data_IF_765237075421
#
_entry.id   IF_765237075421
#
_cell.length_a   1.000
_cell.length_b   1.000
_cell.length_c   1.000
_cell.angle_alpha   90.00
_cell.angle_beta   90.00
_cell.angle_gamma   90.00
#
_symmetry.space_group_name_H-M   'P 1'
#
loop_
_entity.id
_entity.type
_entity.pdbx_description
1 polymer ?
#
# COMPACT_ATOMS: atom_id res chain seq x y z
N UNK A 1 -0.09 -22.04 7.02
CA UNK A 1 -0.70 -20.78 7.55
C UNK A 1 -0.25 -19.75 7.19
N UNK A 2 -0.01 -18.64 6.59
CA UNK A 2 0.44 -17.77 6.33
C UNK A 2 -0.51 -16.70 6.67
N UNK A 3 -0.09 -15.73 7.65
CA UNK A 3 -0.58 -14.37 8.12
C UNK A 3 -0.81 -13.35 7.07
N UNK A 4 -2.22 -13.32 6.36
CA UNK A 4 -2.07 -12.35 5.21
C UNK A 4 -2.22 -11.29 6.09
N UNK A 5 -1.61 -10.20 6.40
CA UNK A 5 -1.09 -9.12 6.55
C UNK A 5 -2.14 -8.29 6.12
N UNK A 6 -3.23 -8.07 6.33
CA UNK A 6 -4.27 -7.19 5.55
C UNK A 6 -3.64 -5.62 6.04
N UNK A 7 -2.90 -5.04 5.21
CA UNK A 7 -2.51 -3.44 5.28
C UNK A 7 -3.93 -2.75 5.18
N UNK A 8 -4.64 -2.31 6.25
CA UNK A 8 -5.16 -1.51 5.93
C UNK A 8 -4.70 0.00 5.76
N UNK A 9 -5.14 0.81 4.60
CA UNK A 9 -4.38 1.92 4.08
C UNK A 9 -4.95 3.01 5.24
N UNK A 10 -4.26 4.11 5.30
CA UNK A 10 -4.53 5.44 6.28
C UNK A 10 -6.05 6.10 6.16
N UNK A 11 -6.61 6.07 4.47
CA UNK A 11 -7.55 6.50 3.87
C UNK A 11 -8.75 5.52 4.64
N UNK A 12 -8.61 4.19 4.64
CA UNK A 12 -10.00 3.34 5.12
C UNK A 12 -9.47 3.06 6.93
N UNK A 13 -9.03 3.83 7.32
CA UNK A 13 -8.77 3.95 8.84
C UNK A 13 -9.62 5.42 8.87
N UNK A 14 -10.27 4.81 10.38
CA UNK A 14 -10.89 5.83 10.82
C UNK A 14 -10.46 6.37 12.39
N UNK A 15 -9.27 7.22 12.27
CA UNK A 15 -8.27 7.63 13.90
C UNK A 15 -9.49 8.27 14.51
N UNK A 16 -9.89 7.39 16.02
CA UNK A 16 -10.66 8.02 16.74
C UNK A 16 -10.29 7.91 18.26
N UNK A 17 -8.68 7.80 18.03
CA UNK A 17 -7.96 7.87 18.90
C UNK A 17 -7.30 9.13 19.66
N UNK A 18 -7.03 9.20 21.00
CA UNK A 18 -6.30 10.06 21.44
C UNK A 18 -5.34 10.25 21.17
N UNK A 19 -3.79 11.31 21.01
CA UNK A 19 -2.42 11.57 20.03
C UNK A 19 -1.46 10.71 20.13
N UNK A 20 -1.61 9.84 21.11
CA UNK A 20 -0.94 8.79 21.37
C UNK A 20 -1.34 7.40 20.83
N UNK A 21 -2.61 6.87 20.65
CA UNK A 21 -3.03 5.77 20.22
C UNK A 21 -3.20 6.08 18.71
N UNK A 22 -3.16 7.23 18.49
CA UNK A 22 -3.13 7.67 16.91
C UNK A 22 -1.67 7.29 16.43
N UNK A 23 -0.30 7.18 17.13
CA UNK A 23 0.93 7.45 16.84
C UNK A 23 1.08 5.76 16.83
N UNK A 24 0.84 5.32 18.04
CA UNK A 24 0.68 3.58 17.83
C UNK A 24 0.37 2.98 16.35
N UNK A 25 -0.33 3.60 15.96
CA UNK A 25 -1.26 3.05 14.80
C UNK A 25 -0.47 3.20 13.47
N UNK A 26 -0.02 4.59 13.60
CA UNK A 26 0.61 5.00 12.72
C UNK A 26 1.76 4.25 12.73
N UNK A 27 2.47 3.97 13.86
CA UNK A 27 4.04 3.50 13.26
C UNK A 27 3.74 2.18 13.37
N UNK A 28 2.53 1.40 13.59
CA UNK A 28 2.59 -0.46 12.81
C UNK A 28 1.84 -0.16 11.67
N UNK A 29 1.29 0.55 10.60
CA UNK A 29 1.03 1.07 9.97
C UNK A 29 1.93 1.44 8.66
N UNK A 30 3.77 2.25 9.09
CA UNK A 30 4.76 2.08 8.68
C UNK A 30 5.17 1.21 8.45
N UNK A 31 5.46 -0.21 9.25
CA UNK A 31 6.17 -0.95 9.62
C UNK A 31 5.61 -2.17 8.54
N UNK A 32 4.53 -1.82 8.75
CA UNK A 32 3.37 -3.08 7.70
C UNK A 32 3.48 -2.60 6.00
N UNK A 33 3.58 -1.12 5.52
CA UNK A 33 4.13 -0.88 4.16
C UNK A 33 5.15 -1.27 3.38
N UNK A 34 4.96 -1.68 2.80
CA UNK A 34 6.21 -2.00 1.76
C UNK A 34 6.23 -0.95 1.09
N UNK A 35 7.88 -0.88 1.36
CA UNK A 35 8.50 0.33 0.65
C UNK A 35 8.57 1.61 1.13
N UNK A 36 7.77 2.18 1.88
CA UNK A 36 7.94 3.14 2.36
C UNK A 36 9.39 3.70 3.49
N UNK A 37 10.17 2.80 3.93
CA UNK A 37 11.41 2.96 4.11
C UNK A 37 12.66 3.43 3.45
N UNK A 38 12.25 2.64 2.78
CA UNK A 38 13.06 2.35 1.49
C UNK A 38 13.08 4.16 0.87
N UNK A 39 12.21 4.78 0.40
CA UNK A 39 11.51 5.74 -0.40
C UNK A 39 12.10 6.96 0.71
N UNK A 40 11.82 6.74 1.97
CA UNK A 40 11.86 7.76 2.99
C UNK A 40 13.68 7.65 3.05
N UNK A 41 14.29 6.78 2.87
CA UNK A 41 15.56 6.68 3.14
C UNK A 41 16.13 6.88 1.94
N UNK A 42 16.13 6.57 0.87
CA UNK A 42 16.87 7.41 -0.31
C UNK A 42 16.17 8.83 -0.59
N UNK A 43 15.03 9.28 -0.07
CA UNK A 43 15.17 10.85 -0.04
C UNK A 43 15.69 11.45 0.71
N UNK A 44 15.78 10.82 1.96
CA UNK A 44 16.57 11.66 3.07
C UNK A 44 18.35 11.90 2.90
N UNK A 45 18.47 10.90 2.13
CA UNK A 45 20.13 10.53 1.90
C UNK A 45 20.78 11.55 0.62
N UNK A 46 19.71 11.73 0.03
CA UNK A 46 20.23 12.66 -1.59
C UNK A 46 21.12 13.85 -1.11
N UNK A 47 22.26 14.28 -1.60
CA UNK A 47 22.88 15.35 -1.34
C UNK A 47 22.18 16.74 -1.51
N UNK A 48 22.59 17.87 -0.25
CA UNK A 48 22.38 18.77 -1.02
C UNK A 48 23.59 19.86 -0.79
N UNK A 49 23.95 19.93 -2.12
CA UNK A 49 25.23 20.88 -2.56
C UNK A 49 24.86 22.28 -2.22
N UNK A 50 25.92 23.51 -1.80
CA UNK A 50 25.92 24.14 -1.73
C UNK A 50 25.17 25.02 -0.63
N UNK A 51 24.02 24.12 -0.07
CA UNK A 51 23.04 24.91 0.82
C UNK A 51 23.85 25.30 2.55
N UNK A 52 23.06 26.54 2.59
CA UNK A 52 23.75 26.24 4.22
C UNK A 52 22.97 26.00 4.95
N UNK A 53 23.86 25.74 6.36
CA UNK A 53 23.75 24.46 6.83
C UNK A 53 22.26 24.71 7.63
N UNK A 54 21.57 25.50 8.08
CA UNK A 54 20.42 25.88 8.82
C UNK A 54 19.28 25.84 7.50
N UNK A 55 19.27 26.17 6.14
CA UNK A 55 18.25 25.78 5.23
C UNK A 55 18.45 24.02 4.81
N UNK A 56 19.40 23.27 4.99
CA UNK A 56 19.57 22.11 4.53
C UNK A 56 18.43 21.31 5.02
N UNK A 57 18.10 21.12 6.63
CA UNK A 57 17.23 20.59 7.62
C UNK A 57 15.31 20.30 6.60
N UNK A 58 15.07 22.18 6.06
CA UNK A 58 13.96 22.58 5.59
C UNK A 58 13.87 21.79 4.43
N UNK A 59 14.98 22.30 3.63
CA UNK A 59 15.01 21.65 2.15
C UNK A 59 14.55 19.94 2.14
N UNK A 60 15.30 19.12 2.94
CA UNK A 60 14.89 17.87 3.18
C UNK A 60 13.89 17.49 3.55
N UNK A 61 13.00 18.34 4.37
CA UNK A 61 11.67 17.70 4.72
C UNK A 61 10.38 18.51 3.45
N UNK A 62 11.32 19.25 2.41
CA UNK A 62 10.25 19.78 1.71
C UNK A 62 10.25 18.47 1.07
N UNK A 63 11.84 17.92 0.28
CA UNK A 63 11.78 16.94 -0.95
C UNK A 63 11.09 15.71 -0.08
N UNK A 64 11.46 15.79 0.86
CA UNK A 64 10.81 14.32 1.67
C UNK A 64 8.88 14.30 1.58
N UNK A 65 8.81 15.32 1.92
CA UNK A 65 7.06 15.54 1.38
C UNK A 65 6.66 15.44 0.27
N UNK A 66 7.39 16.21 -0.67
CA UNK A 66 7.45 15.60 -2.35
C UNK A 66 6.84 14.21 -2.73
N UNK A 67 8.32 13.68 -2.14
CA UNK A 67 8.50 12.02 -2.69
C UNK A 67 7.54 11.58 -1.99
N UNK A 68 7.08 11.63 -0.77
CA UNK A 68 5.74 11.27 -0.30
C UNK A 68 4.36 11.10 -0.76
N UNK A 69 4.18 12.17 -1.44
CA UNK A 69 3.14 12.51 -2.22
C UNK A 69 2.90 11.84 -3.19
N UNK A 70 4.03 11.48 -3.69
CA UNK A 70 4.26 10.92 -5.40
C UNK A 70 4.31 9.67 -5.01
N UNK A 71 4.90 8.59 -4.32
CA UNK A 71 4.65 7.52 -3.60
C UNK A 71 3.50 6.91 -2.83
N UNK A 72 2.96 8.06 -2.40
CA UNK A 72 1.60 7.48 -1.89
C UNK A 72 0.51 7.81 -2.97
N UNK A 73 0.58 8.94 -3.99
CA UNK A 73 -0.20 8.77 -5.20
C UNK A 73 0.32 7.22 -6.01
N UNK A 74 1.17 6.84 -6.04
CA UNK A 74 1.70 5.96 -7.20
C UNK A 74 1.15 4.61 -6.47
N UNK A 75 0.79 4.51 -5.24
CA UNK A 75 1.17 3.68 -4.38
C UNK A 75 -0.49 2.77 -4.13
N UNK A 76 -1.31 4.18 -4.32
CA UNK A 76 -2.69 4.28 -4.47
C UNK A 76 -2.88 3.84 -5.88
N UNK A 77 -2.39 4.27 -7.27
CA UNK A 77 -2.49 3.46 -8.56
C UNK A 77 -2.32 2.44 -8.37
N UNK A 78 -1.33 1.87 -8.30
CA UNK A 78 -0.93 0.32 -8.43
C UNK A 78 -1.96 -0.78 -7.25
N UNK A 79 -2.47 -0.14 -6.07
CA UNK A 79 -3.77 -0.92 -5.63
C UNK A 79 -5.22 -1.04 -6.32
N UNK A 80 -5.40 0.41 -7.14
CA UNK A 80 -6.16 0.36 -8.15
C UNK A 80 -6.43 -0.85 -9.04
N UNK A 81 -5.32 -0.48 -9.95
CA UNK A 81 -4.73 -1.68 -10.92
C UNK A 81 -4.57 -3.24 -10.42
N UNK A 82 -4.33 -3.34 -9.24
CA UNK A 82 -4.51 -4.96 -8.42
C UNK A 82 -5.75 -5.32 -8.40
N UNK A 83 -7.01 -4.27 -7.67
CA UNK A 83 -8.00 -4.48 -7.57
C UNK A 83 -8.86 -5.01 -8.82
N UNK A 84 -8.59 -4.12 -9.76
CA UNK A 84 -8.87 -4.49 -11.27
C UNK A 84 -8.54 -5.81 -11.78
N UNK A 85 -7.09 -6.07 -11.92
CA UNK A 85 -6.97 -6.99 -12.14
C UNK A 85 -7.31 -8.32 -11.96
N UNK A 86 -7.76 -8.24 -9.99
CA UNK A 86 -8.32 -10.05 -9.25
C UNK A 86 -9.58 -9.69 -10.13
N UNK A 87 -10.68 -8.28 -10.00
CA UNK A 87 -11.94 -8.99 -10.35
C UNK A 87 -11.87 -9.16 -12.09
N UNK A 88 -11.02 -8.76 -12.85
CA UNK A 88 -11.29 -9.36 -14.06
C UNK A 88 -10.59 -11.01 -14.31
N UNK A 89 -9.53 -11.24 -13.04
CA UNK A 89 -9.96 -12.61 -12.87
C UNK A 89 -10.83 -13.57 -12.45
N UNK A 90 -11.02 -12.91 -11.25
CA UNK A 90 -13.16 -13.82 -10.89
C UNK A 90 -13.75 -13.95 -12.27
N UNK A 91 -14.26 -12.42 -12.60
CA UNK A 91 -14.89 -12.76 -13.44
C UNK A 91 -14.65 -13.50 -14.55
N UNK A 92 -14.03 -14.18 -14.57
CA UNK A 92 -12.50 -14.88 -16.10
C UNK A 92 -13.80 -16.43 -15.47
N UNK A 93 -13.00 -16.46 -13.79
CA UNK A 93 -13.92 -17.91 -13.53
C UNK A 93 -14.65 -17.93 -12.96
N UNK A 94 -15.10 -17.51 -12.75
CA UNK A 94 -17.12 -16.88 -13.10
C UNK A 94 -17.78 -17.32 -14.60
N UNK A 95 -17.08 -17.15 -15.60
CA UNK A 95 -17.33 -17.27 -16.58
C UNK A 95 -17.56 -18.89 -16.77
N UNK A 96 -16.07 -19.14 -16.73
CA UNK A 96 -15.74 -20.76 -16.56
C UNK A 96 -17.11 -21.44 -15.46
N UNK A 97 -17.15 -21.10 -14.38
CA UNK A 97 -17.90 -22.05 -13.61
C UNK A 97 -19.22 -21.89 -14.31
N UNK A 98 -19.90 -21.09 -15.03
CA UNK A 98 -20.76 -20.99 -15.81
C UNK A 98 -21.16 -22.21 -17.29
N UNK A 99 -20.02 -22.23 -17.37
CA UNK A 99 -19.67 -23.34 -18.83
C UNK A 99 -19.75 -24.36 -18.08
N UNK A 100 -19.44 -24.71 -16.58
CA UNK A 100 -19.49 -26.18 -15.58
C UNK A 100 -18.04 -26.85 -16.56
N UNK A 101 -17.03 -25.62 -16.63
CA UNK A 101 -15.48 -25.96 -17.20
C UNK A 101 -14.81 -25.72 -15.57
N UNK A 102 -15.31 -25.09 -14.66
CA UNK A 102 -14.33 -24.80 -13.62
C UNK A 102 -13.69 -26.11 -12.62
N UNK A 103 -12.38 -26.09 -12.37
CA UNK A 103 -12.07 -27.12 -11.81
C UNK A 103 -11.83 -26.72 -10.42
N UNK A 104 -11.13 -27.94 -9.37
CA UNK A 104 -11.24 -27.74 -7.47
C UNK A 104 -9.64 -27.00 -7.40
N UNK A 105 -9.15 -26.55 -8.20
CA UNK A 105 -8.04 -25.69 -7.95
C UNK A 105 -8.44 -24.38 -8.37
N UNK A 106 -9.09 -23.94 -9.02
CA UNK A 106 -9.12 -22.93 -9.89
C UNK A 106 -10.60 -22.09 -9.26
N UNK A 107 -11.40 -22.85 -8.64
CA UNK A 107 -12.51 -23.10 -7.43
C UNK A 107 -11.72 -22.34 -6.08
N UNK A 108 -10.56 -23.10 -5.71
CA UNK A 108 -9.75 -22.44 -4.39
C UNK A 108 -9.36 -20.95 -4.39
N UNK A 109 -9.13 -21.21 -5.78
CA UNK A 109 -7.68 -19.45 -5.82
C UNK A 109 -9.12 -18.57 -6.53
N UNK A 110 -10.50 -18.93 -6.84
CA UNK A 110 -11.26 -17.89 -6.60
C UNK A 110 -11.68 -17.69 -5.47
N UNK A 111 -11.81 -18.64 -5.05
CA UNK A 111 -12.30 -17.90 -2.81
C UNK A 111 -10.89 -17.35 -2.36
N UNK A 112 -10.07 -17.45 -2.66
CA UNK A 112 -8.49 -16.96 -2.22
C UNK A 112 -8.67 -15.73 -2.72
N UNK A 113 -8.80 -15.19 -3.85
CA UNK A 113 -9.16 -13.93 -5.11
C UNK A 113 -9.90 -12.92 -3.96
N UNK A 114 -11.61 -13.59 -3.77
CA UNK A 114 -12.92 -13.43 -3.21
C UNK A 114 -11.98 -12.81 -1.72
N UNK A 115 -11.46 -13.38 -0.94
CA UNK A 115 -11.31 -13.28 0.32
C UNK A 115 -10.22 -12.11 0.32
N UNK A 116 -9.56 -11.98 -0.87
CA UNK A 116 -8.63 -10.83 -0.84
C UNK A 116 -9.48 -9.37 -1.26
N UNK A 117 -10.45 -9.20 -1.55
CA UNK A 117 -11.07 -8.23 -2.40
C UNK A 117 -12.22 -7.60 -1.08
N UNK A 118 -12.38 -8.08 -0.15
CA UNK A 118 -13.01 -8.23 0.99
C UNK A 118 -11.73 -6.84 2.13
#
# INVERSE_FOLDING_TARGET
MGDFIVIHWVEDRNWAGGITEDMHQFWDWIREVDGFREVVGDSWNLPLDGVVRTKKIALKLKRLKHTLKHWSHEAKKLRLQRKSSIALEISMLDALEECGLLENEERETKNQLKATML
#
